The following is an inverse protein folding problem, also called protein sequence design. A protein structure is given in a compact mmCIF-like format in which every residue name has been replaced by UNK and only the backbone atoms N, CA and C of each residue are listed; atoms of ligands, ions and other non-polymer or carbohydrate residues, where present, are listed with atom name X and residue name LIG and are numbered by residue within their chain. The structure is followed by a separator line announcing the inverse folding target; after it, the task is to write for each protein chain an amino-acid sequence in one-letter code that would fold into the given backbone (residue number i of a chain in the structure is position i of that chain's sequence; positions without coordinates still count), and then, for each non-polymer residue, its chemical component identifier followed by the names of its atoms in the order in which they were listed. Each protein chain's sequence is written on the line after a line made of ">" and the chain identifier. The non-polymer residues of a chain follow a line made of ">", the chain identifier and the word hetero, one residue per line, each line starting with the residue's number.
data_IF_774169886425
#
_entry.id   IF_774169886425
#
_cell.length_a   1.000
_cell.length_b   1.000
_cell.length_c   1.000
_cell.angle_alpha   90.00
_cell.angle_beta   90.00
_cell.angle_gamma   90.00
#
_symmetry.space_group_name_H-M   'P 1'
#
loop_
_entity.id
_entity.type
_entity.pdbx_description
1 polymer ?
#
# COMPACT_ATOMS: atom_id res chain seq x y z
N UNK A 1 -1.04 -15.94 54.14
CA UNK A 1 -0.17 -15.35 54.68
C UNK A 1 0.82 -15.43 53.39
N UNK A 2 0.93 -14.19 52.94
CA UNK A 2 0.21 -12.66 52.75
C UNK A 2 0.67 -12.05 51.24
N UNK A 3 -0.10 -11.83 50.39
CA UNK A 3 -0.46 -10.32 50.65
C UNK A 3 0.42 -9.29 49.93
N UNK A 4 1.13 -8.76 48.98
CA UNK A 4 0.85 -7.81 48.46
C UNK A 4 0.29 -7.13 47.05
N UNK A 5 -0.90 -7.00 46.72
CA UNK A 5 -1.43 -6.21 45.63
C UNK A 5 -0.88 -4.85 45.22
N UNK A 6 -0.36 -4.54 44.32
CA UNK A 6 -0.51 -3.22 44.07
C UNK A 6 -1.17 -2.67 43.09
N UNK A 7 -2.33 -1.72 43.08
CA UNK A 7 -3.32 -1.96 42.31
C UNK A 7 -2.58 0.12 41.88
N UNK A 8 -2.28 0.33 40.84
CA UNK A 8 -2.64 1.68 40.10
C UNK A 8 -3.70 1.83 39.00
N UNK A 9 -4.90 1.92 39.23
CA UNK A 9 -6.03 2.42 38.51
C UNK A 9 -6.05 3.49 37.76
N UNK A 10 -5.94 4.31 36.43
CA UNK A 10 -6.64 5.33 36.38
C UNK A 10 -6.59 4.79 34.43
N UNK A 11 -8.14 5.21 34.41
CA UNK A 11 -8.90 4.91 33.03
C UNK A 11 -8.19 3.97 32.11
N UNK A 12 -9.21 3.80 31.36
CA UNK A 12 -9.17 2.85 29.83
C UNK A 12 -10.11 2.28 29.59
N UNK A 13 -11.16 1.70 29.20
CA UNK A 13 -11.58 0.43 28.57
C UNK A 13 -10.32 0.23 28.00
N UNK A 14 -9.76 -1.22 28.50
CA UNK A 14 -9.15 -2.26 27.22
C UNK A 14 -9.56 -3.34 26.93
N UNK A 15 -10.44 -3.08 25.54
CA UNK A 15 -10.84 -3.76 24.57
C UNK A 15 -9.79 -4.98 24.47
N UNK A 16 -9.93 -6.16 25.14
CA UNK A 16 -8.76 -6.96 24.90
C UNK A 16 -9.35 -7.11 23.58
N UNK A 17 -8.21 -7.16 22.61
CA UNK A 17 -7.99 -7.57 21.37
C UNK A 17 -7.85 -9.71 21.48
N UNK A 18 -8.98 -10.18 21.48
CA UNK A 18 -9.02 -11.32 21.36
C UNK A 18 -8.31 -11.76 20.40
N UNK A 19 -6.91 -12.07 20.44
CA UNK A 19 -6.17 -13.11 19.36
C UNK A 19 -7.01 -13.91 18.66
N UNK A 20 -7.27 -14.15 17.55
CA UNK A 20 -7.68 -15.03 16.51
C UNK A 20 -7.11 -16.42 16.51
N UNK A 21 -7.49 -17.17 17.24
CA UNK A 21 -7.30 -18.88 17.36
C UNK A 21 -6.88 -19.20 15.88
N UNK A 22 -5.47 -19.29 15.33
CA UNK A 22 -5.57 -19.67 13.70
C UNK A 22 -6.09 -21.49 13.59
N UNK A 23 -7.28 -21.63 13.13
CA UNK A 23 -8.08 -22.35 12.96
C UNK A 23 -7.65 -23.04 11.79
N UNK A 24 -6.98 -24.06 11.32
CA UNK A 24 -6.61 -24.72 10.71
C UNK A 24 -7.85 -25.88 10.33
N UNK A 25 -8.08 -25.32 8.95
CA UNK A 25 -9.65 -25.93 8.44
C UNK A 25 -9.18 -26.03 7.16
N UNK A 26 -9.01 -28.09 7.01
CA UNK A 26 -8.77 -28.76 6.12
C UNK A 26 -9.62 -29.02 5.33
N UNK A 27 -9.45 -28.20 3.70
CA UNK A 27 -10.12 -27.86 2.73
C UNK A 27 -9.83 -29.11 1.84
N UNK A 28 -11.18 -29.98 1.60
CA UNK A 28 -11.25 -31.12 0.61
C UNK A 28 -11.64 -30.95 -0.81
N UNK A 29 -11.30 -31.28 -1.19
CA UNK A 29 -11.96 -30.82 -2.93
C UNK A 29 -11.86 -32.12 -3.76
N UNK A 30 -13.11 -32.82 -4.28
CA UNK A 30 -13.23 -34.13 -4.76
C UNK A 30 -12.22 -35.22 -4.37
N UNK A 31 -12.60 -35.71 -2.82
CA UNK A 31 -11.33 -36.23 -1.64
C UNK A 31 -10.27 -36.14 -2.13
N UNK A 32 -9.48 -35.11 -2.30
CA UNK A 32 -8.29 -34.68 -2.35
C UNK A 32 -7.48 -33.77 -1.17
N UNK A 33 -6.94 -33.68 -0.34
CA UNK A 33 -6.74 -32.57 0.70
C UNK A 33 -5.97 -31.48 0.03
N UNK A 34 -6.06 -30.01 0.42
CA UNK A 34 -5.42 -29.10 -0.47
C UNK A 34 -4.14 -28.77 0.50
N UNK A 35 -3.23 -28.68 -0.14
CA UNK A 35 -2.23 -27.89 1.06
C UNK A 35 -2.16 -26.63 0.97
N UNK A 36 -2.50 -25.95 2.63
CA UNK A 36 -2.39 -24.67 2.78
C UNK A 36 -1.03 -24.45 3.17
N UNK A 37 -0.57 -23.43 2.94
CA UNK A 37 0.33 -22.05 2.73
C UNK A 37 0.38 -20.53 3.26
N UNK A 38 1.49 -20.63 4.01
CA UNK A 38 1.64 -19.13 4.86
C UNK A 38 1.45 -18.14 3.70
N UNK A 39 1.50 -18.01 2.50
CA UNK A 39 2.07 -17.33 1.60
C UNK A 39 2.16 -17.56 0.36
N UNK A 40 1.66 -17.12 -0.67
CA UNK A 40 1.15 -17.46 -2.11
C UNK A 40 1.09 -16.10 -2.95
N UNK A 41 2.06 -16.19 -4.20
CA UNK A 41 2.06 -15.06 -5.53
C UNK A 41 1.12 -15.60 -5.52
N UNK A 42 -0.21 -14.83 -6.28
CA UNK A 42 -0.95 -14.95 -7.21
C UNK A 42 -0.95 -13.09 -7.88
N UNK A 43 -1.08 -13.80 -9.51
CA UNK A 43 -0.70 -12.74 -10.33
C UNK A 43 0.03 -11.63 -10.52
N UNK A 44 1.38 -12.38 -9.17
CA UNK A 44 2.50 -11.39 -8.87
C UNK A 44 2.39 -10.42 -7.88
N UNK A 45 1.22 -10.72 -6.84
CA UNK A 45 1.17 -9.63 -5.75
C UNK A 45 1.29 -11.32 -4.75
N UNK A 46 1.80 -11.05 -3.81
CA UNK A 46 2.19 -11.92 -2.57
C UNK A 46 1.13 -11.56 -1.41
N UNK A 47 0.24 -12.67 -1.32
CA UNK A 47 -1.08 -12.75 -0.59
C UNK A 47 -0.61 -13.44 0.85
N UNK A 48 -0.86 -13.15 1.82
CA UNK A 48 -0.41 -13.61 3.24
C UNK A 48 -1.84 -14.11 4.31
N UNK A 49 -1.71 -15.37 4.69
CA UNK A 49 -2.40 -15.23 5.53
C UNK A 49 -2.49 -14.43 7.02
N UNK A 50 -1.31 -13.78 7.51
CA UNK A 50 -1.80 -12.43 8.58
C UNK A 50 -2.38 -11.29 8.04
N UNK A 51 -2.95 -11.28 6.82
CA UNK A 51 -3.96 -10.13 6.37
C UNK A 51 -3.28 -8.71 6.05
N UNK A 52 -1.81 -9.03 6.10
CA UNK A 52 -1.07 -7.50 6.49
C UNK A 52 -0.24 -7.74 4.95
N UNK A 53 -0.38 -6.39 4.09
CA UNK A 53 -0.12 -5.84 3.30
C UNK A 53 1.41 -5.77 3.18
N UNK A 54 2.30 -5.89 4.51
CA UNK A 54 3.92 -5.34 4.65
C UNK A 54 4.60 -6.28 3.84
N UNK A 55 4.53 -7.46 3.88
CA UNK A 55 5.68 -8.26 2.74
C UNK A 55 5.21 -7.92 1.08
N UNK A 56 4.05 -7.46 1.12
CA UNK A 56 4.16 -6.75 -0.63
C UNK A 56 3.96 -5.81 -1.00
N UNK A 57 4.28 -5.14 0.51
CA UNK A 57 5.03 -3.60 -0.18
C UNK A 57 6.11 -3.74 -0.21
N UNK A 58 6.49 -4.05 0.81
CA UNK A 58 8.54 -4.23 1.02
C UNK A 58 8.73 -5.48 -0.57
N UNK A 59 8.21 -5.94 -0.72
CA UNK A 59 8.38 -6.85 -2.25
C UNK A 59 8.54 -5.24 -3.06
N UNK A 60 7.27 -4.85 -3.15
CA UNK A 60 7.14 -3.89 -4.38
C UNK A 60 8.03 -2.77 -4.41
N UNK A 61 8.56 -2.03 -3.32
CA UNK A 61 9.61 -1.99 -3.08
C UNK A 61 11.30 -2.02 -3.83
N UNK A 62 11.09 -3.47 -3.30
CA UNK A 62 12.73 -4.36 -3.64
C UNK A 62 12.43 -4.19 -5.15
N UNK A 63 11.12 -4.59 -5.89
CA UNK A 63 11.18 -4.83 -6.86
C UNK A 63 11.42 -3.04 -7.94
N UNK A 64 11.11 -2.38 -7.84
CA UNK A 64 10.97 -1.03 -7.79
C UNK A 64 12.44 -0.60 -7.94
N UNK A 65 12.95 -0.75 -6.73
CA UNK A 65 14.16 -0.37 -6.08
C UNK A 65 15.20 -0.97 -7.33
N UNK A 66 15.05 -2.08 -7.99
CA UNK A 66 16.07 -2.83 -8.53
C UNK A 66 15.46 -2.35 -10.08
N UNK A 67 14.49 -1.98 -10.61
CA UNK A 67 13.81 -1.23 -12.03
C UNK A 67 14.81 0.18 -11.90
N UNK A 68 14.79 0.85 -10.57
CA UNK A 68 14.93 2.38 -10.63
C UNK A 68 16.20 2.29 -10.99
N UNK A 69 17.61 1.13 -10.01
CA UNK A 69 18.84 1.04 -9.75
C UNK A 69 19.66 0.64 -11.41
N UNK A 70 18.58 -0.23 -12.07
CA UNK A 70 18.96 -0.49 -13.80
C UNK A 70 18.92 0.45 -14.74
N UNK A 71 18.22 1.71 -14.38
CA UNK A 71 18.21 3.02 -14.87
C UNK A 71 19.66 4.16 -14.42
N UNK A 72 19.86 3.48 -13.47
CA UNK A 72 21.03 4.81 -12.67
C UNK A 72 22.19 5.26 -13.39
N UNK A 73 22.91 4.53 -14.45
CA UNK A 73 24.02 4.93 -14.82
C UNK A 73 23.60 5.61 -16.17
N UNK A 74 22.06 4.99 -17.14
CA UNK A 74 21.66 4.83 -18.65
C UNK A 74 20.80 6.53 -18.05
N UNK A 75 20.15 6.66 -17.14
CA UNK A 75 19.35 7.94 -16.90
C UNK A 75 19.52 8.96 -15.97
N UNK A 76 19.67 8.23 -14.93
CA UNK A 76 19.71 9.45 -14.11
C UNK A 76 21.06 10.18 -13.82
N UNK A 77 22.06 9.60 -14.11
CA UNK A 77 23.89 10.34 -14.20
C UNK A 77 23.70 11.17 -15.55
N UNK A 78 22.97 10.56 -16.31
CA UNK A 78 23.35 11.49 -17.95
C UNK A 78 22.91 12.73 -17.88
N UNK A 79 23.52 13.73 -18.06
CA UNK A 79 23.71 15.13 -17.92
C UNK A 79 22.59 15.46 -19.15
N UNK A 80 23.12 14.50 -20.06
CA UNK A 80 22.57 14.91 -21.44
C UNK A 80 20.74 14.63 -21.41
N UNK A 81 20.30 13.86 -20.84
CA UNK A 81 18.86 13.78 -20.57
C UNK A 81 18.48 14.45 -19.69
N UNK A 82 16.81 15.88 -20.16
CA UNK A 82 16.63 16.68 -19.28
C UNK A 82 15.55 16.34 -18.18
N UNK A 83 15.49 16.97 -17.33
CA UNK A 83 14.83 16.56 -15.77
C UNK A 83 13.33 16.36 -16.35
N UNK A 84 12.79 16.58 -17.17
CA UNK A 84 11.68 16.11 -17.65
C UNK A 84 11.35 14.55 -18.45
N UNK A 85 12.41 14.54 -19.11
CA UNK A 85 12.45 12.92 -19.48
C UNK A 85 12.32 12.14 -18.55
N UNK A 86 13.50 12.37 -17.50
CA UNK A 86 13.51 11.37 -16.36
C UNK A 86 12.46 11.39 -15.49
N UNK A 87 11.68 12.49 -15.28
CA UNK A 87 10.26 12.22 -14.47
C UNK A 87 9.53 11.39 -15.39
N UNK A 88 9.50 11.47 -16.59
CA UNK A 88 8.15 10.81 -17.28
C UNK A 88 8.89 9.23 -17.92
N UNK A 89 10.44 8.77 -17.73
CA UNK A 89 10.68 7.20 -17.53
C UNK A 89 10.33 6.99 -15.89
N UNK A 90 10.56 7.93 -14.87
CA UNK A 90 10.11 7.18 -14.04
C UNK A 90 8.63 7.08 -13.72
N UNK A 91 7.83 7.54 -13.98
CA UNK A 91 6.51 7.64 -14.19
C UNK A 91 5.94 6.19 -15.17
N UNK A 92 6.66 6.19 -16.43
CA UNK A 92 6.41 4.91 -17.04
C UNK A 92 7.02 3.74 -16.33
N UNK A 93 8.02 3.57 -16.20
CA UNK A 93 8.88 2.47 -15.90
C UNK A 93 9.19 1.87 -14.34
N UNK A 94 8.76 2.85 -13.23
CA UNK A 94 9.06 2.48 -11.89
C UNK A 94 7.57 2.48 -11.12
N UNK A 95 7.14 3.46 -11.43
CA UNK A 95 5.99 3.93 -10.42
C UNK A 95 4.81 2.74 -10.82
N UNK A 96 4.89 2.14 -12.25
CA UNK A 96 4.06 1.17 -12.27
C UNK A 96 4.44 -0.08 -11.41
N UNK A 97 5.88 -0.58 -11.23
CA UNK A 97 6.32 -1.29 -10.43
C UNK A 97 5.85 -1.36 -9.08
N UNK A 98 5.88 0.10 -8.54
CA UNK A 98 5.73 0.66 -7.12
C UNK A 98 4.09 0.19 -6.09
N UNK A 99 3.36 0.94 -7.34
CA UNK A 99 2.07 0.76 -7.23
C UNK A 99 1.57 -0.39 -7.86
N UNK A 100 1.69 -1.48 -8.16
CA UNK A 100 1.21 -2.46 -8.71
C UNK A 100 0.24 -3.46 -7.56
N UNK A 101 -1.17 -3.73 -7.96
CA UNK A 101 -2.15 -4.34 -6.71
C UNK A 101 -2.53 -3.40 -5.81
N UNK A 102 -1.90 -2.23 -5.81
CA UNK A 102 -2.27 -0.45 -5.01
C UNK A 102 -3.94 -0.22 -4.62
N UNK A 103 -4.94 -1.16 -5.36
CA UNK A 103 -6.00 -1.11 -5.55
C UNK A 103 -6.87 -2.15 -4.55
N UNK A 104 -5.97 -2.88 -3.97
CA UNK A 104 -6.72 -3.68 -3.12
C UNK A 104 -5.65 -3.84 -1.80
N UNK A 105 -4.80 -3.48 -2.10
CA UNK A 105 -4.14 -2.76 -0.17
C UNK A 105 -5.21 -2.35 0.99
N UNK A 106 -5.00 -2.65 1.74
CA UNK A 106 -5.30 -2.43 2.84
C UNK A 106 -4.35 -1.22 3.79
N UNK A 107 -4.05 -0.43 3.37
CA UNK A 107 -2.50 0.42 3.92
C UNK A 107 -3.29 0.89 5.29
N UNK A 108 -1.92 1.29 6.28
CA UNK A 108 -1.59 1.88 7.52
C UNK A 108 -0.63 3.18 6.89
N UNK A 109 -0.88 4.16 7.75
CA UNK A 109 -0.18 5.29 7.18
C UNK A 109 1.49 4.86 7.53
N UNK A 110 1.57 4.20 8.15
CA UNK A 110 2.75 4.47 8.47
C UNK A 110 3.49 3.52 7.67
N UNK A 111 3.05 2.37 6.70
CA UNK A 111 2.94 1.75 5.10
C UNK A 111 3.06 2.39 3.55
N UNK A 112 2.26 3.32 3.63
CA UNK A 112 1.90 4.74 3.00
C UNK A 112 2.89 5.59 3.22
N UNK A 113 3.78 5.94 4.10
CA UNK A 113 4.83 6.27 4.31
C UNK A 113 5.66 5.47 3.57
N UNK A 114 6.24 4.29 3.82
CA UNK A 114 7.53 3.99 3.25
C UNK A 114 7.22 3.91 1.88
N UNK A 115 6.28 3.85 1.40
CA UNK A 115 5.95 3.68 -0.44
C UNK A 115 6.78 5.09 -0.71
N UNK A 116 6.31 6.37 0.04
CA UNK A 116 6.42 7.67 -0.14
C UNK A 116 7.79 7.96 -0.23
N UNK A 117 8.70 7.91 1.62
CA UNK A 117 9.70 7.88 1.45
C UNK A 117 10.88 7.44 0.16
N UNK A 118 9.99 5.93 -0.68
CA UNK A 118 10.64 5.36 -1.62
C UNK A 118 10.31 6.65 -2.76
N UNK A 119 9.81 7.12 -3.22
CA UNK A 119 8.71 7.56 -4.64
C UNK A 119 9.71 9.26 -4.48
N UNK A 120 10.29 9.79 -2.68
CA UNK A 120 10.40 10.67 -2.62
C UNK A 120 12.28 10.82 -2.95
N UNK A 121 12.68 9.80 -2.71
CA UNK A 121 13.93 9.40 -2.71
C UNK A 121 14.37 9.13 -3.97
N UNK A 122 13.48 8.82 -5.15
CA UNK A 122 13.68 8.24 -6.45
C UNK A 122 13.48 10.11 -7.29
N UNK A 123 12.98 10.65 -6.84
CA UNK A 123 12.29 11.83 -7.53
C UNK A 123 13.59 13.14 -6.99
N UNK A 124 13.94 13.27 -5.86
CA UNK A 124 15.53 13.91 -4.82
C UNK A 124 16.42 13.37 -5.98
N UNK A 125 17.06 11.97 -6.15
CA UNK A 125 17.25 11.55 -7.17
C UNK A 125 17.86 11.88 -8.98
N UNK A 126 16.57 12.31 -8.86
CA UNK A 126 16.24 12.44 -10.72
C UNK A 126 16.52 14.10 -10.74
N UNK A 127 16.05 15.30 -9.36
CA UNK A 127 16.47 16.47 -9.64
C UNK A 127 17.78 16.76 -9.08
N UNK A 128 18.70 15.90 -8.53
CA UNK A 128 20.22 16.27 -8.15
C UNK A 128 20.08 16.81 -6.72
N UNK A 129 19.00 16.89 -6.02
CA UNK A 129 18.71 16.88 -4.67
C UNK A 129 19.29 16.04 -3.32
N UNK A 130 20.15 16.61 -2.36
CA UNK A 130 20.55 16.14 -1.20
C UNK A 130 19.63 16.43 -0.23
N UNK A 131 19.91 15.25 1.22
CA UNK A 131 19.19 15.57 1.88
C UNK A 131 19.74 16.32 2.25
N UNK A 132 20.54 17.76 2.60
CA UNK A 132 21.29 18.77 3.05
C UNK A 132 20.52 19.91 2.79
N UNK A 133 20.38 19.94 1.41
CA UNK A 133 19.32 20.82 0.98
C UNK A 133 18.20 21.32 1.80
N UNK A 134 17.70 20.72 2.89
CA UNK A 134 16.40 20.60 2.97
C UNK A 134 15.43 21.25 2.70
N UNK A 135 15.30 20.82 1.47
CA UNK A 135 13.92 20.83 0.62
C UNK A 135 12.73 19.94 1.29
N UNK A 136 11.52 20.83 1.34
CA UNK A 136 11.06 20.30 1.99
C UNK A 136 9.92 18.96 0.38
N UNK A 137 8.84 17.95 1.51
CA UNK A 137 9.03 16.90 0.07
C UNK A 137 7.54 17.64 -0.48
N UNK A 138 6.81 18.70 -0.04
CA UNK A 138 5.76 19.68 -0.83
C UNK A 138 6.30 20.15 -1.70
N UNK A 139 7.48 21.25 -1.49
CA UNK A 139 7.83 21.75 -2.59
C UNK A 139 8.90 20.71 -3.91
N UNK A 140 9.60 19.85 -3.50
CA UNK A 140 9.80 18.63 -4.19
C UNK A 140 9.05 18.36 -5.56
N UNK A 141 7.45 17.85 -5.04
CA UNK A 141 6.54 17.75 -5.46
C UNK A 141 6.01 19.02 -6.66
N UNK A 142 5.97 20.27 -6.30
CA UNK A 142 5.35 21.42 -6.80
C UNK A 142 6.81 21.50 -7.81
N UNK A 143 7.86 21.22 -8.23
CA UNK A 143 9.02 21.58 -8.85
C UNK A 143 8.97 20.67 -9.64
N UNK A 144 8.98 19.17 -9.83
CA UNK A 144 8.76 18.44 -10.40
C UNK A 144 7.45 18.03 -11.40
N UNK A 145 6.26 18.66 -10.95
CA UNK A 145 5.01 18.72 -11.16
C UNK A 145 4.28 17.16 -11.21
N UNK A 146 5.29 16.19 -10.60
CA UNK A 146 4.55 15.06 -10.13
C UNK A 146 3.42 15.26 -8.44
N UNK A 147 2.26 14.29 -8.93
CA UNK A 147 1.25 13.91 -8.21
C UNK A 147 2.37 13.42 -6.59
N UNK A 148 1.40 13.78 -5.35
CA UNK A 148 1.98 12.35 -4.65
C UNK A 148 1.61 11.38 -4.37
N UNK A 149 2.31 9.87 -4.30
CA UNK A 149 2.46 8.87 -4.09
C UNK A 149 0.54 8.45 -4.06
N UNK A 150 0.56 8.66 -2.63
CA UNK A 150 -0.55 8.85 -2.14
C UNK A 150 -1.96 8.86 -3.11
N UNK A 151 -1.61 10.47 -3.50
CA UNK A 151 -2.65 10.65 -4.34
C UNK A 151 -2.65 9.73 -6.02
N UNK A 152 -2.11 8.98 -6.37
CA UNK A 152 -1.88 8.47 -6.89
C UNK A 152 -2.49 6.88 -6.96
N UNK A 153 -2.10 6.33 -5.80
CA UNK A 153 -2.96 5.17 -5.17
C UNK A 153 -4.53 5.50 -4.57
N UNK A 154 -4.84 6.72 -4.28
CA UNK A 154 -6.36 6.87 -3.82
C UNK A 154 -6.73 7.14 -5.59
N UNK A 155 -6.18 7.76 -7.10
CA UNK A 155 -6.76 7.63 -7.50
C UNK A 155 -6.76 5.93 -8.67
N UNK A 156 -6.36 5.28 -8.38
CA UNK A 156 -5.88 3.76 -8.70
C UNK A 156 -7.32 2.96 -8.20
N UNK A 157 -7.27 3.38 -6.65
CA UNK A 157 -8.52 2.62 -5.39
C UNK A 157 -10.03 3.24 -6.20
N UNK A 158 -10.39 4.57 -6.75
CA UNK A 158 -11.14 4.86 -7.27
C UNK A 158 -11.44 4.84 -8.47
N UNK A 159 -10.40 4.73 -9.20
CA UNK A 159 -10.83 4.04 -10.92
C UNK A 159 -11.41 2.60 -10.49
N UNK A 160 -10.90 1.49 -10.11
CA UNK A 160 -11.48 -0.16 -9.55
C UNK A 160 -12.73 0.42 -8.91
N UNK A 161 -13.39 1.14 -7.88
CA UNK A 161 -14.13 1.28 -7.74
C UNK A 161 -15.49 1.98 -8.52
N UNK A 162 -14.98 2.67 -9.49
CA UNK A 162 -15.72 2.76 -10.87
C UNK A 162 -16.01 1.89 -11.51
N UNK A 163 -15.03 1.20 -11.87
CA UNK A 163 -14.91 0.03 -12.47
C UNK A 163 -16.62 -1.34 -11.51
N UNK A 164 -15.94 -1.49 -10.25
CA UNK A 164 -17.09 -2.21 -9.70
C UNK A 164 -18.49 -1.97 -9.63
N UNK A 165 -18.47 -0.36 -9.79
CA UNK A 165 -19.63 -0.21 -9.71
C UNK A 165 -20.66 0.22 -11.36
N UNK A 166 -19.82 -0.45 -12.09
CA UNK A 166 -19.98 -0.56 -13.69
C UNK A 166 -20.14 -1.67 -13.97
N UNK A 167 -19.49 -2.71 -13.45
CA UNK A 167 -20.20 -4.30 -13.30
C UNK A 167 -21.30 -4.27 -13.03
N UNK A 168 -22.49 -5.08 -13.95
CA UNK A 168 -23.56 -5.53 -13.92
C UNK A 168 -24.04 -5.86 -12.95
N UNK A 169 -25.14 -6.01 -12.59
CA UNK A 169 -25.45 -7.23 -11.20
C UNK A 169 -25.40 -8.49 -12.06
N UNK A 170 -24.65 -9.11 -12.19
CA UNK A 170 -24.82 -10.85 -12.18
C UNK A 170 -26.39 -11.20 -10.93
N UNK A 171 -27.33 -11.47 -11.53
CA UNK A 171 -28.93 -11.37 -11.53
C UNK A 171 -29.05 -11.82 -9.68
N UNK A 172 -29.20 -10.98 -9.14
CA UNK A 172 -30.23 -11.00 -7.90
C UNK A 172 -29.06 -10.86 -6.13
N UNK A 173 -27.97 -10.63 -6.64
CA UNK A 173 -27.03 -10.77 -5.25
C UNK A 173 -26.07 -9.09 -5.61
N UNK A 174 -26.26 -8.39 -4.87
CA UNK A 174 -25.36 -6.64 -4.50
C UNK A 174 -23.93 -7.41 -4.60
N UNK A 175 -22.96 -7.65 -5.39
CA UNK A 175 -21.46 -8.50 -5.43
C UNK A 175 -20.91 -7.83 -3.81
N UNK A 176 -20.69 -8.70 -3.14
CA UNK A 176 -19.94 -8.75 -1.64
C UNK A 176 -19.04 -7.49 -1.83
N UNK A 177 -18.76 -7.15 -3.16
CA UNK A 177 -17.35 -5.45 -3.09
C UNK A 177 -18.68 -4.62 -2.86
N UNK A 178 -19.70 -4.51 -2.99
CA UNK A 178 -20.23 -3.11 -3.20
C UNK A 178 -20.46 -2.58 -1.39
N UNK A 179 -21.27 -3.85 -0.80
CA UNK A 179 -21.55 -3.62 0.53
C UNK A 179 -20.31 -3.03 1.48
N UNK A 180 -19.15 -3.66 1.18
CA UNK A 180 -17.82 -3.30 2.24
C UNK A 180 -17.19 -1.80 2.29
N UNK A 181 -17.16 -1.45 0.81
CA UNK A 181 -16.58 -0.29 0.72
C UNK A 181 -17.01 0.79 0.89
N UNK A 182 -18.60 1.40 0.98
CA UNK A 182 -19.18 2.30 1.66
C UNK A 182 -18.93 1.97 2.94
N UNK A 183 -18.62 1.18 3.91
CA UNK A 183 -18.20 1.45 4.97
C UNK A 183 -16.80 1.79 5.54
N UNK A 184 -15.68 1.61 4.60
CA UNK A 184 -14.31 2.00 4.38
C UNK A 184 -13.79 3.21 3.67
N UNK A 185 -14.71 3.78 2.88
CA UNK A 185 -14.52 5.17 2.44
C UNK A 185 -14.67 6.43 2.70
N UNK A 186 -15.93 6.28 3.91
CA UNK A 186 -15.96 7.53 4.61
C UNK A 186 -15.70 7.04 6.12
N UNK A 187 -14.79 7.93 6.35
CA UNK A 187 -13.95 7.88 8.13
C UNK A 187 -15.25 8.22 8.74
N UNK A 188 -15.24 7.96 10.04
CA UNK A 188 -16.42 8.49 10.86
C UNK A 188 -16.67 9.79 10.90
N UNK A 189 -17.82 10.63 10.31
CA UNK A 189 -18.17 11.82 10.27
C UNK A 189 -18.60 11.83 11.65
N UNK A 190 -17.89 13.07 12.97
CA UNK A 190 -17.94 13.38 13.79
C UNK A 190 -19.24 14.29 13.27
N UNK A 191 -20.36 13.55 13.74
CA UNK A 191 -21.89 14.65 13.45
C UNK A 191 -22.83 13.92 13.93
N UNK A 192 -23.05 13.25 14.99
CA UNK A 192 -24.31 13.36 15.41
C UNK A 192 -24.25 14.42 16.64
N UNK A 193 -25.41 15.23 16.54
CA UNK A 193 -26.15 16.30 17.71
C UNK A 193 -26.33 15.34 19.02
#
# INVERSE_FOLDING_TARGET
>A
MSSVQSKNNVNGKTIKNQQAEDVQVDIIIRNQEIETTQSFTYLGSLISNDHKADKEIKTRITKATTAFNSLRQLVWYKKRISILAKLRILRACVLPVLIYASEGWCLTKVQEDKISVFYMKCIRTILGLNLGDHVSNSAILNLSGQPSVENIMRRNRLRWFGHVNRMEKEIGKPSLTKKSYVFLSLGPSTTEA
#
